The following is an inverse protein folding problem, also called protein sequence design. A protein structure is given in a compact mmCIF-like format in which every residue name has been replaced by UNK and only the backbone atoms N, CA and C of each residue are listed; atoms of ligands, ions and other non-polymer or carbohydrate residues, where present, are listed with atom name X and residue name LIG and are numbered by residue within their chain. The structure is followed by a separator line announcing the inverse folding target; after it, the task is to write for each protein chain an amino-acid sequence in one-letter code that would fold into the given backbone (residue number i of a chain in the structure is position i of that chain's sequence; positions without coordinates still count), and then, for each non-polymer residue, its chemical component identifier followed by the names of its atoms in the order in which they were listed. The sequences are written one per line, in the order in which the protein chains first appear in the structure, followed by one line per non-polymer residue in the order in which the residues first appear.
data_IF_006535319595
#
_entry.id   IF_006535319595
#
_cell.length_a   1.000
_cell.length_b   1.000
_cell.length_c   1.000
_cell.angle_alpha   90.00
_cell.angle_beta   90.00
_cell.angle_gamma   90.00
#
_symmetry.space_group_name_H-M   'P 1'
#
loop_
_entity.id
_entity.type
_entity.pdbx_description
1 polymer ?
#
# COMPACT_ATOMS: atom_id res chain seq x y z
N UNK A 1 -24.76 1.58 -9.70
CA UNK A 1 -23.39 2.24 -10.03
C UNK A 1 -24.34 3.46 -11.85
N UNK A 2 -24.22 4.31 -11.35
CA UNK A 2 -24.22 5.17 -12.83
C UNK A 2 -23.70 5.35 -14.36
N UNK A 3 -24.12 3.73 -14.75
CA UNK A 3 -22.52 3.82 -16.29
C UNK A 3 -22.87 4.54 -17.20
N UNK A 4 -23.49 6.06 -17.21
CA UNK A 4 -23.78 7.00 -17.92
C UNK A 4 -22.64 8.01 -17.54
N UNK A 5 -21.90 7.89 -16.84
CA UNK A 5 -21.10 9.01 -16.57
C UNK A 5 -19.65 8.26 -17.05
N UNK A 6 -19.45 7.42 -17.67
CA UNK A 6 -18.00 6.68 -18.15
C UNK A 6 -16.83 6.90 -16.54
N UNK A 7 -16.66 6.07 -15.40
CA UNK A 7 -16.44 6.60 -14.74
C UNK A 7 -14.69 6.06 -15.31
N UNK A 8 -14.49 7.43 -15.05
CA UNK A 8 -12.88 7.74 -15.17
C UNK A 8 -11.95 6.56 -13.50
N UNK A 9 -11.81 5.76 -13.29
CA UNK A 9 -10.72 5.25 -12.18
C UNK A 9 -11.22 5.23 -11.36
N UNK A 10 -12.04 6.50 -10.69
CA UNK A 10 -11.89 6.56 -9.11
C UNK A 10 -13.60 7.44 -8.64
N UNK A 11 -13.95 7.04 -7.78
CA UNK A 11 -15.00 7.48 -7.28
C UNK A 11 -15.22 7.54 -5.78
N UNK A 12 -16.76 8.70 -5.11
CA UNK A 12 -16.83 8.62 -3.82
C UNK A 12 -15.94 9.67 -3.10
N UNK A 13 -15.97 9.71 -1.55
CA UNK A 13 -14.70 10.97 -1.31
C UNK A 13 -14.35 10.49 -0.27
N UNK A 14 -13.06 10.59 0.35
CA UNK A 14 -12.23 10.20 1.64
C UNK A 14 -13.14 11.95 2.17
N UNK A 15 -12.26 11.86 3.65
CA UNK A 15 -12.76 13.44 4.43
C UNK A 15 -12.23 14.65 3.90
N UNK A 16 -10.50 14.35 2.87
CA UNK A 16 -10.14 15.68 2.15
C UNK A 16 -11.15 15.42 0.44
N UNK A 17 -11.76 14.82 0.36
CA UNK A 17 -12.33 15.07 -0.78
C UNK A 17 -12.22 14.48 -1.74
N UNK A 18 -10.80 13.51 -1.61
CA UNK A 18 -10.04 12.70 -2.39
C UNK A 18 -10.92 11.34 -3.01
N UNK A 19 -11.03 10.70 -4.09
CA UNK A 19 -12.13 9.68 -4.47
C UNK A 19 -11.37 8.74 -3.34
N UNK A 20 -12.15 7.78 -3.11
CA UNK A 20 -12.33 6.54 -2.14
C UNK A 20 -12.36 5.18 -2.51
N UNK A 21 -12.88 5.25 -3.97
CA UNK A 21 -13.09 3.61 -4.44
C UNK A 21 -12.01 4.02 -6.13
N UNK A 22 -11.55 2.66 -6.28
CA UNK A 22 -10.75 2.90 -7.55
C UNK A 22 -10.73 1.64 -8.55
N UNK A 23 -11.12 1.53 -9.46
CA UNK A 23 -11.45 0.73 -10.50
C UNK A 23 -10.46 0.43 -11.51
N UNK A 24 -10.35 -0.81 -11.66
CA UNK A 24 -9.89 -0.96 -12.92
C UNK A 24 -10.32 -0.64 -14.20
N UNK A 25 -10.13 0.67 -15.18
CA UNK A 25 -11.01 0.71 -16.25
C UNK A 25 -10.90 -0.20 -17.52
N UNK A 26 -10.01 -0.96 -17.88
CA UNK A 26 -9.84 -1.60 -18.48
C UNK A 26 -11.04 -2.81 -18.59
N UNK A 27 -10.96 -3.45 -17.47
CA UNK A 27 -11.82 -4.40 -16.86
C UNK A 27 -13.36 -4.53 -16.40
N UNK A 28 -13.39 -3.34 -15.70
CA UNK A 28 -14.94 -2.53 -15.38
C UNK A 28 -15.78 -2.62 -16.65
N UNK A 29 -17.33 -2.94 -16.16
CA UNK A 29 -18.09 -2.88 -16.67
C UNK A 29 -19.64 -3.47 -15.32
N UNK A 30 -20.71 -3.08 -15.55
CA UNK A 30 -22.17 -3.17 -14.76
C UNK A 30 -22.20 -4.77 -14.77
N UNK A 31 -21.61 -5.22 -15.65
CA UNK A 31 -21.85 -6.74 -15.42
C UNK A 31 -20.90 -7.53 -14.69
N UNK A 32 -19.55 -6.59 -14.73
CA UNK A 32 -18.25 -7.25 -14.24
C UNK A 32 -17.68 -5.83 -13.43
N UNK A 33 -17.86 -5.49 -12.46
CA UNK A 33 -17.61 -4.54 -11.41
C UNK A 33 -15.98 -4.79 -10.95
N UNK A 34 -14.88 -4.20 -11.83
CA UNK A 34 -14.29 -4.28 -11.08
C UNK A 34 -13.19 -3.27 -10.38
N UNK A 35 -13.52 -3.21 -8.83
CA UNK A 35 -12.65 -2.83 -8.10
C UNK A 35 -11.69 -3.12 -7.53
N UNK A 36 -10.32 -2.16 -7.49
CA UNK A 36 -9.11 -2.35 -7.33
C UNK A 36 -8.82 -1.81 -5.84
N UNK A 37 -9.36 -1.16 -5.21
CA UNK A 37 -9.05 -0.36 -4.32
C UNK A 37 -10.42 0.74 -3.37
N UNK A 38 -9.97 0.31 -2.12
CA UNK A 38 -10.50 1.08 -1.24
C UNK A 38 -10.00 2.42 -0.23
N UNK A 39 -9.62 3.38 -0.53
CA UNK A 39 -8.98 4.56 0.34
C UNK A 39 -9.40 4.32 1.67
N UNK A 40 -9.18 4.61 2.69
CA UNK A 40 -9.17 4.95 4.17
C UNK A 40 -10.48 4.45 4.25
N UNK A 41 -10.72 2.88 4.69
CA UNK A 41 -11.95 2.11 4.66
C UNK A 41 -12.09 2.26 6.44
N UNK A 42 -10.97 2.74 7.23
CA UNK A 42 -11.66 3.02 8.71
C UNK A 42 -12.03 4.48 8.86
N UNK A 43 -12.52 5.14 7.35
CA UNK A 43 -13.20 6.02 8.15
C UNK A 43 -15.37 5.68 7.81
N UNK A 44 -15.24 4.80 7.17
CA UNK A 44 -16.56 4.26 6.77
C UNK A 44 -16.81 3.17 7.63
N UNK A 45 -16.12 2.83 8.40
CA UNK A 45 -16.97 1.24 9.06
C UNK A 45 -15.57 1.24 10.25
N UNK A 46 -16.18 0.83 11.54
CA UNK A 46 -15.85 1.00 12.70
C UNK A 46 -14.90 -0.79 12.93
N UNK A 47 -15.15 -1.79 12.40
CA UNK A 47 -14.72 -2.94 12.32
C UNK A 47 -12.74 -2.46 12.08
N UNK A 48 -12.90 -2.00 10.61
CA UNK A 48 -11.73 -1.54 10.32
C UNK A 48 -10.67 -0.62 10.88
N UNK A 49 -11.73 0.54 11.21
CA UNK A 49 -11.45 1.52 12.27
C UNK A 49 -10.71 0.79 13.49
N UNK A 50 -11.39 -0.43 14.62
CA UNK A 50 -10.55 -1.17 15.55
C UNK A 50 -9.82 -2.37 15.05
N UNK A 51 -9.37 -2.41 14.13
CA UNK A 51 -8.85 -3.34 13.60
C UNK A 51 -7.08 -2.91 13.31
N UNK A 52 -7.55 -1.66 12.54
CA UNK A 52 -6.12 -0.46 12.44
C UNK A 52 -5.61 -0.21 13.79
N UNK A 53 -6.61 0.52 14.90
CA UNK A 53 -6.15 1.33 15.85
C UNK A 53 -6.21 0.35 17.36
N UNK A 54 -6.79 -0.60 17.61
CA UNK A 54 -6.80 -1.57 18.62
C UNK A 54 -7.20 -2.97 18.44
N UNK A 55 -6.36 -3.60 18.01
CA UNK A 55 -6.30 -4.56 17.84
C UNK A 55 -4.92 -5.64 18.07
N UNK A 56 -4.85 -6.67 18.40
CA UNK A 56 -3.78 -7.43 18.19
C UNK A 56 -2.65 -7.08 16.77
N UNK A 57 -3.27 -6.63 15.85
CA UNK A 57 -2.75 -6.50 14.26
C UNK A 57 -1.74 -5.25 15.26
N UNK A 58 -2.28 -4.27 15.39
CA UNK A 58 -1.67 -2.77 15.98
C UNK A 58 -0.41 -3.12 17.13
N UNK A 59 -1.38 -4.05 17.67
CA UNK A 59 0.16 -4.32 19.08
C UNK A 59 1.08 -4.50 18.48
N UNK A 60 0.91 -5.93 17.62
CA UNK A 60 2.17 -6.62 16.91
C UNK A 60 3.10 -5.52 16.15
N UNK A 61 1.88 -4.73 15.20
CA UNK A 61 2.92 -3.75 14.21
C UNK A 61 3.39 -2.78 15.00
N UNK A 62 2.86 -2.23 16.72
CA UNK A 62 3.81 -1.47 17.54
C UNK A 62 4.78 -2.45 17.90
N UNK A 63 5.09 -3.72 17.86
CA UNK A 63 6.30 -4.32 18.96
C UNK A 63 7.05 -4.50 17.81
N UNK A 64 6.94 -5.10 16.78
CA UNK A 64 7.94 -5.09 15.17
C UNK A 64 8.41 -3.45 14.92
N UNK A 65 8.02 -2.13 15.20
CA UNK A 65 8.52 -0.98 14.79
C UNK A 65 9.51 -0.66 16.38
N UNK A 66 8.78 -0.98 17.29
CA UNK A 66 9.83 -0.61 18.63
C UNK A 66 9.49 0.53 19.08
N UNK A 67 11.05 1.20 20.15
CA UNK A 67 10.78 2.43 20.05
C UNK A 67 9.39 3.08 21.19
N UNK A 68 9.61 4.39 21.62
CA UNK A 68 9.00 4.75 22.10
C UNK A 68 7.04 4.57 22.10
N UNK A 69 6.85 4.96 20.60
CA UNK A 69 5.28 4.94 20.23
C UNK A 69 5.02 4.09 18.50
N UNK A 70 3.99 4.27 18.31
CA UNK A 70 3.48 4.01 17.17
C UNK A 70 2.42 4.84 16.88
N UNK A 71 2.13 5.41 15.91
CA UNK A 71 1.53 5.99 15.50
C UNK A 71 0.91 5.41 13.88
N UNK A 72 -0.78 5.35 13.89
CA UNK A 72 -1.05 4.88 12.38
C UNK A 72 -0.75 6.32 11.22
N UNK A 73 -0.67 5.46 10.05
CA UNK A 73 -0.09 6.28 9.09
C UNK A 73 -1.29 6.65 8.20
N UNK A 74 -1.62 5.28 7.35
CA UNK A 74 -3.40 4.95 6.45
C UNK A 74 -3.79 3.74 6.68
N UNK A 75 -4.84 3.48 5.58
CA UNK A 75 -5.03 2.23 5.46
C UNK A 75 -6.04 2.47 4.11
N UNK A 76 -5.81 0.52 3.48
CA UNK A 76 -6.69 1.26 2.26
C UNK A 76 -7.02 -0.86 2.02
N UNK A 77 -8.06 -1.05 1.45
CA UNK A 77 -8.36 -2.76 0.70
C UNK A 77 -8.01 -2.76 -0.78
N UNK A 78 -6.91 -3.37 -0.99
CA UNK A 78 -6.56 -4.29 -2.46
C UNK A 78 -7.14 -5.03 -2.84
N UNK A 79 -8.24 -5.00 -4.29
CA UNK A 79 -9.04 -5.98 -3.93
C UNK A 79 -8.35 -6.30 -5.69
N UNK A 80 -8.16 -7.84 -5.64
CA UNK A 80 -7.88 -8.53 -6.89
C UNK A 80 -9.24 -9.48 -7.37
N UNK A 81 -10.32 -9.24 -8.24
CA UNK A 81 -11.22 -9.69 -8.17
C UNK A 81 -11.06 -10.52 -9.86
N UNK A 82 -11.78 -12.12 -10.03
CA UNK A 82 -11.70 -13.13 -10.85
C UNK A 82 -11.62 -12.29 -11.84
N UNK A 83 -10.90 -12.85 -12.87
CA UNK A 83 -10.69 -12.54 -14.24
C UNK A 83 -10.24 -10.91 -14.67
N UNK A 84 -9.69 -10.28 -13.54
CA UNK A 84 -9.07 -9.15 -13.80
C UNK A 84 -7.66 -8.95 -14.03
N UNK A 85 -7.26 -7.93 -15.10
CA UNK A 85 -5.43 -8.43 -15.04
C UNK A 85 -4.65 -6.96 -14.13
N UNK A 86 -5.51 -6.98 -13.47
CA UNK A 86 -5.09 -6.08 -11.96
C UNK A 86 -3.14 -6.34 -11.41
N UNK A 87 -2.40 -6.05 -11.81
CA UNK A 87 -0.85 -6.10 -10.80
C UNK A 87 -0.29 -5.23 -10.28
N UNK A 88 0.40 -5.32 -9.33
CA UNK A 88 1.44 -4.06 -8.99
C UNK A 88 2.84 -4.78 -9.34
N UNK A 89 3.72 -4.09 -10.13
CA UNK A 89 4.75 -4.19 -10.32
C UNK A 89 5.41 -3.60 -9.22
N UNK A 90 6.98 -4.30 -9.57
CA UNK A 90 8.17 -4.05 -8.02
C UNK A 90 8.36 -3.24 -8.06
N UNK A 91 8.33 -2.77 -6.35
CA UNK A 91 8.34 -1.39 -5.74
C UNK A 91 8.55 -1.09 -4.65
N UNK A 92 9.03 -0.78 -3.27
CA UNK A 92 9.31 -0.16 -2.19
C UNK A 92 8.37 0.90 -2.02
N UNK A 93 7.35 0.47 -0.46
CA UNK A 93 6.38 1.49 -0.03
C UNK A 93 7.29 2.80 0.47
N UNK A 94 8.73 3.11 1.02
CA UNK A 94 8.83 4.33 1.28
C UNK A 94 9.15 5.22 0.38
N UNK A 95 9.42 4.67 -0.99
CA UNK A 95 9.53 6.08 -2.30
C UNK A 95 8.43 6.75 -2.43
N UNK A 96 7.22 6.49 -1.63
CA UNK A 96 6.08 6.74 -2.06
C UNK A 96 5.09 7.64 -0.80
N UNK A 97 5.96 7.64 0.58
CA UNK A 97 5.52 8.38 2.09
C UNK A 97 7.20 8.26 2.63
N UNK A 98 8.35 8.78 1.98
CA UNK A 98 9.40 9.34 2.84
C UNK A 98 9.14 9.91 4.00
N UNK A 99 9.80 9.97 4.90
CA UNK A 99 9.88 10.33 6.00
C UNK A 99 10.92 9.89 6.66
N UNK A 100 11.38 10.96 7.91
CA UNK A 100 12.84 11.58 8.48
C UNK A 100 13.66 10.25 9.13
N UNK A 101 12.37 9.17 9.01
CA UNK A 101 13.14 8.01 9.21
C UNK A 101 12.10 6.83 8.75
N UNK A 102 13.29 5.43 8.58
CA UNK A 102 12.34 4.52 8.08
C UNK A 102 11.96 3.18 8.95
N UNK A 103 11.66 3.86 9.87
CA UNK A 103 10.75 2.90 10.65
C UNK A 103 9.18 2.92 10.54
N UNK A 104 8.95 2.05 9.76
CA UNK A 104 7.43 2.40 8.93
C UNK A 104 6.94 0.56 8.46
N UNK A 105 6.06 0.20 8.95
CA UNK A 105 5.44 -0.97 8.84
C UNK A 105 4.40 -0.92 7.97
N UNK A 106 3.94 -1.98 7.37
CA UNK A 106 2.35 -2.65 6.39
C UNK A 106 2.18 -3.45 7.09
N UNK A 107 1.19 -3.86 7.53
CA UNK A 107 0.00 -5.03 8.05
C UNK A 107 -0.81 -5.05 6.85
N UNK A 108 -0.66 -6.22 6.71
CA UNK A 108 -1.37 -6.59 5.19
C UNK A 108 -2.44 -7.85 6.01
N UNK A 109 -3.35 -7.63 6.05
CA UNK A 109 -4.36 -8.52 6.92
C UNK A 109 -5.10 -9.29 5.44
N UNK A 110 -5.43 -10.80 5.22
CA UNK A 110 -5.54 -11.37 5.01
C UNK A 110 -7.70 -11.08 4.90
N UNK A 111 -8.31 -10.86 3.99
CA UNK A 111 -10.00 -10.96 4.06
C UNK A 111 -10.24 -12.08 3.21
N UNK A 112 -10.17 -13.26 3.64
CA UNK A 112 -10.39 -14.88 2.87
C UNK A 112 -8.70 -15.21 2.49
N UNK A 113 -8.88 -16.29 2.27
CA UNK A 113 -7.73 -17.28 1.93
C UNK A 113 -6.83 -16.84 0.89
N UNK A 114 -5.31 -16.53 0.79
CA UNK A 114 -4.61 -16.25 -0.11
C UNK A 114 -3.85 -17.36 -0.79
N UNK A 115 -3.74 -17.48 -1.67
CA UNK A 115 -2.98 -19.02 -2.61
C UNK A 115 -2.52 -18.36 -3.42
N UNK A 116 -1.75 -19.37 -4.15
CA UNK A 116 -0.56 -18.81 -5.45
C UNK A 116 -1.05 -18.16 -6.45
N UNK A 117 -2.96 -18.27 -6.72
CA UNK A 117 -3.84 -18.53 -8.21
C UNK A 117 -4.29 -17.22 -7.83
N UNK A 118 -4.45 -16.69 -6.69
CA UNK A 118 -5.53 -15.72 -6.98
C UNK A 118 -5.19 -14.08 -6.20
N UNK A 119 -3.24 -14.13 -7.13
CA UNK A 119 -2.77 -12.83 -6.81
C UNK A 119 -2.10 -12.56 -5.59
N UNK A 120 -1.61 -13.38 -4.93
CA UNK A 120 -0.40 -13.16 -3.34
C UNK A 120 0.29 -12.12 -3.72
N UNK A 121 0.55 -11.56 -2.68
CA UNK A 121 1.33 -10.61 -2.13
C UNK A 121 3.38 -11.12 -2.56
N UNK A 122 4.08 -11.07 -3.52
CA UNK A 122 5.47 -11.62 -3.50
C UNK A 122 6.26 -10.58 -2.81
N UNK A 123 7.11 -11.03 -2.05
CA UNK A 123 8.34 -10.52 -1.46
C UNK A 123 9.77 -10.51 -1.82
N UNK A 124 11.02 -10.41 -1.40
CA UNK A 124 12.04 -9.94 -1.37
C UNK A 124 12.63 -10.85 0.03
N UNK A 125 13.15 -11.30 0.39
CA UNK A 125 13.61 -11.57 1.43
C UNK A 125 14.70 -10.51 1.92
N UNK A 126 14.80 -10.01 2.94
CA UNK A 126 16.05 -9.27 2.81
C UNK A 126 16.22 -8.00 2.39
N UNK A 127 15.50 -7.88 1.43
CA UNK A 127 15.94 -6.47 0.77
C UNK A 127 15.47 -5.03 1.21
N UNK A 128 14.63 -5.09 2.48
CA UNK A 128 14.96 -3.97 3.27
C UNK A 128 15.61 -3.46 3.86
N UNK A 129 16.86 -4.70 3.85
CA UNK A 129 18.30 -3.91 4.21
C UNK A 129 19.23 -3.25 3.29
N UNK A 130 18.77 -3.63 2.40
CA UNK A 130 19.44 -3.30 1.03
C UNK A 130 19.30 -1.82 0.89
N UNK A 131 19.47 -1.12 -0.31
CA UNK A 131 19.56 0.14 -0.92
C UNK A 131 17.97 0.82 -1.21
N UNK A 132 17.80 2.11 -0.61
CA UNK A 132 16.75 2.09 -1.55
C UNK A 132 16.35 2.77 -2.94
N UNK A 133 16.28 1.98 -3.96
CA UNK A 133 16.31 1.74 -5.13
C UNK A 133 15.46 2.93 -5.69
N UNK A 134 15.62 3.61 -7.12
CA UNK A 134 14.65 4.44 -7.36
C UNK A 134 13.49 4.12 -7.74
N UNK A 135 12.35 4.85 -8.11
CA UNK A 135 11.35 4.77 -8.85
C UNK A 135 10.75 5.81 -9.27
N UNK A 136 11.67 6.43 -9.93
CA UNK A 136 12.13 7.58 -10.96
C UNK A 136 12.74 6.88 -12.25
N UNK A 137 11.64 7.59 -13.90
CA UNK A 137 12.19 7.18 -14.84
C UNK A 137 12.04 8.32 -15.70
N UNK A 138 13.51 8.67 -16.78
CA UNK A 138 13.29 9.98 -17.64
C UNK A 138 12.94 10.86 -16.70
N UNK A 139 13.10 11.92 -15.44
CA UNK A 139 12.42 12.13 -14.41
C UNK A 139 10.98 12.67 -14.20
N UNK A 140 10.25 11.03 -14.15
CA UNK A 140 8.62 11.20 -13.98
C UNK A 140 9.13 10.12 -12.92
N UNK A 141 8.21 10.53 -11.69
CA UNK A 141 7.97 9.28 -11.04
C UNK A 141 7.01 8.38 -11.19
N UNK A 142 7.40 7.17 -11.47
CA UNK A 142 6.86 6.03 -12.03
C UNK A 142 5.98 5.06 -11.18
N UNK A 143 6.73 5.03 -9.49
CA UNK A 143 6.06 4.00 -8.96
C UNK A 143 6.33 2.54 -9.18
N UNK A 144 7.63 2.36 -9.49
CA UNK A 144 8.33 1.09 -9.63
C UNK A 144 9.78 0.86 -9.56
N UNK A 145 10.47 -0.11 -9.55
CA UNK A 145 11.98 -0.45 -9.61
C UNK A 145 12.01 -0.25 -11.20
N UNK A 146 13.16 0.51 -11.91
CA UNK A 146 13.76 0.01 -12.89
C UNK A 146 13.56 -2.19 -12.97
N UNK A 147 14.13 -1.99 -14.61
CA UNK A 147 13.52 -3.53 -15.13
C UNK A 147 15.25 -4.14 -14.68
N UNK A 148 16.29 -3.43 -14.82
CA UNK A 148 17.50 -4.16 -14.56
C UNK A 148 17.76 -4.24 -12.74
N UNK A 149 16.80 -3.45 -12.19
CA UNK A 149 16.63 -4.17 -10.73
C UNK A 149 15.49 -4.88 -10.50
N UNK A 150 14.57 -5.27 -11.72
CA UNK A 150 13.58 -6.43 -11.00
C UNK A 150 14.46 -7.64 -11.70
N UNK A 151 14.87 -7.49 -12.78
CA UNK A 151 15.70 -8.73 -13.48
C UNK A 151 16.93 -9.05 -12.41
N UNK A 152 17.80 -8.52 -11.26
CA UNK A 152 18.99 -8.45 -10.57
C UNK A 152 18.33 -8.97 -9.54
N UNK A 153 17.13 -8.33 -8.62
CA UNK A 153 17.01 -8.29 -7.26
C UNK A 153 15.53 -9.29 -6.64
N UNK A 154 14.59 -9.25 -7.92
CA UNK A 154 13.56 -9.58 -7.90
C UNK A 154 13.59 -11.20 -7.90
N UNK A 155 14.38 -12.00 -8.59
CA UNK A 155 14.14 -13.43 -8.89
C UNK A 155 13.95 -13.92 -7.81
N UNK A 156 14.27 -14.38 -6.85
CA UNK A 156 14.54 -14.71 -5.31
C UNK A 156 13.18 -14.42 -5.10
N UNK A 157 11.77 -14.67 -4.82
CA UNK A 157 10.86 -14.12 -4.56
C UNK A 157 9.73 -15.21 -3.50
N UNK A 158 9.47 -15.16 -2.52
CA UNK A 158 8.53 -15.58 -1.75
C UNK A 158 7.47 -15.39 -1.65
N UNK A 159 5.86 -15.63 -2.07
CA UNK A 159 4.69 -15.39 -2.04
C UNK A 159 4.36 -15.49 -0.71
N UNK A 160 3.28 -14.38 0.09
CA UNK A 160 2.68 -14.40 1.34
C UNK A 160 1.48 -15.26 0.89
N UNK A 161 1.19 -16.57 1.45
CA UNK A 161 0.10 -17.02 1.52
C UNK A 161 -0.56 -17.21 2.74
N UNK A 162 -2.02 -17.77 2.45
CA UNK A 162 -2.34 -17.71 4.14
C UNK A 162 -3.95 -17.71 3.85
N UNK A 163 -4.38 -18.36 5.40
CA UNK A 163 -5.77 -18.63 5.65
C UNK A 163 -6.48 -17.10 5.71
N UNK A 164 -7.61 -17.00 5.80
CA UNK A 164 -8.49 -15.86 6.26
C UNK A 164 -7.88 -15.57 7.60
N UNK A 165 -7.48 -14.13 8.00
CA UNK A 165 -7.42 -13.64 9.50
C UNK A 165 -5.53 -13.66 9.05
N UNK A 166 -4.88 -14.50 8.37
CA UNK A 166 -3.78 -14.31 8.04
C UNK A 166 -2.96 -13.19 8.34
N UNK A 167 -1.82 -12.52 8.77
CA UNK A 167 -1.13 -10.93 8.47
C UNK A 167 -0.25 -11.26 8.24
N UNK A 168 0.16 -10.63 7.56
CA UNK A 168 1.63 -10.26 6.52
C UNK A 168 2.13 -9.05 6.88
N UNK A 169 3.72 -8.58 7.91
CA UNK A 169 4.09 -7.79 7.75
C UNK A 169 5.26 -7.34 7.39
N UNK A 170 5.17 -6.12 6.66
CA UNK A 170 6.31 -5.92 6.26
C UNK A 170 6.60 -4.49 6.50
N UNK A 171 8.30 -4.39 5.96
CA UNK A 171 8.89 -2.67 6.57
C UNK A 171 8.65 -2.11 5.24
N UNK A 172 8.86 -0.96 5.16
CA UNK A 172 8.28 -0.11 3.70
C UNK A 172 9.65 0.17 3.30
N UNK A 173 10.58 -0.57 3.12
CA UNK A 173 11.44 -0.63 2.34
C UNK A 173 11.70 -1.93 1.84
N UNK A 174 11.05 -3.21 2.32
CA UNK A 174 10.62 -4.42 1.24
C UNK A 174 10.73 -4.17 0.19
N UNK A 175 11.17 -4.58 -1.11
CA UNK A 175 10.68 -5.29 -2.47
C UNK A 175 9.81 -6.02 -2.38
N UNK A 176 8.33 -5.83 -3.26
CA UNK A 176 7.04 -6.51 -3.03
C UNK A 176 6.56 -5.92 -4.55
N UNK A 177 6.18 -7.36 -4.86
CA UNK A 177 4.53 -7.11 -5.95
C UNK A 177 3.56 -7.86 -6.08
N UNK A 178 2.57 -8.35 -7.13
CA UNK A 178 1.56 -9.29 -6.99
C UNK A 178 1.05 -9.39 -7.91
N UNK A 179 0.78 -10.22 -9.05
CA UNK A 179 0.08 -10.97 -10.72
C UNK A 179 -0.76 -10.47 -10.29
N UNK A 180 -1.58 -10.95 -11.41
CA UNK A 180 -3.40 -10.77 -11.76
C UNK A 180 -3.77 -11.97 -10.90
N UNK A 181 -5.18 -11.81 -10.11
CA UNK A 181 -5.58 -13.06 -9.84
C UNK A 181 -6.24 -13.98 -11.40
N UNK A 182 -5.93 -15.20 -11.10
CA UNK A 182 -5.90 -16.11 -12.49
C UNK A 182 -7.32 -17.14 -12.16
N UNK A 183 -7.48 -16.69 -10.33
CA UNK A 183 -8.32 -17.85 -9.98
C UNK A 183 -10.30 -17.42 -9.73
N UNK A 184 -11.19 -18.25 -9.77
CA UNK A 184 -12.40 -17.65 -9.69
C UNK A 184 -13.11 -17.56 -8.21
N UNK A 185 -12.10 -16.73 -7.38
CA UNK A 185 -12.13 -16.37 -5.85
C UNK A 185 -11.72 -15.02 -5.44
N UNK A 186 -12.43 -13.96 -5.47
CA UNK A 186 -11.95 -12.33 -5.28
C UNK A 186 -10.78 -12.54 -4.39
N UNK A 187 -9.68 -11.76 -3.95
CA UNK A 187 -8.52 -11.65 -3.19
C UNK A 187 -8.74 -10.24 -2.50
N UNK A 188 -9.22 -9.96 -1.50
CA UNK A 188 -9.19 -9.09 -0.38
C UNK A 188 -7.99 -8.68 0.59
N UNK A 189 -7.06 -7.33 0.32
CA UNK A 189 -6.02 -7.68 2.07
C UNK A 189 -6.82 -5.91 2.19
N UNK A 190 -6.88 -6.08 3.44
CA UNK A 190 -7.28 -4.81 4.12
C UNK A 190 -5.75 -4.49 4.39
N UNK A 191 -5.11 -3.38 4.23
CA UNK A 191 -3.73 -3.07 4.62
C UNK A 191 -4.00 -1.35 5.74
N UNK A 192 -3.13 -1.58 6.53
CA UNK A 192 -2.38 -0.60 7.53
C UNK A 192 -0.85 -0.30 7.44
N UNK A 193 -0.81 0.69 7.61
CA UNK A 193 0.72 1.32 7.41
C UNK A 193 0.57 2.22 8.85
N UNK A 194 1.91 1.59 9.39
CA UNK A 194 2.10 2.17 10.77
C UNK A 194 3.15 2.78 11.02
N UNK A 195 4.03 3.68 11.69
CA UNK A 195 5.23 4.59 11.74
C UNK A 195 5.80 4.86 13.36
N UNK A 196 6.84 4.87 13.40
CA UNK A 196 7.56 5.40 14.67
C UNK A 196 6.72 6.80 14.72
N UNK A 197 6.64 6.89 16.13
CA UNK A 197 6.23 8.50 16.43
C UNK A 197 7.12 9.29 16.34
N UNK A 198 8.13 9.23 16.23
CA UNK A 198 9.62 9.81 15.58
C UNK A 198 9.60 10.02 14.27
N UNK A 199 8.84 9.32 13.16
CA UNK A 199 9.27 9.28 11.93
C UNK A 199 7.93 10.58 11.62
N UNK A 200 8.42 11.65 10.86
CA UNK A 200 7.70 12.84 10.35
C UNK A 200 7.69 12.70 8.97
N UNK A 201 6.62 12.76 8.01
CA UNK A 201 6.09 12.94 6.97
C UNK A 201 7.31 14.22 6.00
N UNK A 202 8.03 13.53 4.89
CA UNK A 202 8.78 14.49 3.88
C UNK A 202 7.70 14.93 3.07
N UNK A 203 6.62 14.17 2.84
CA UNK A 203 6.05 14.79 1.43
C UNK A 203 4.61 14.50 1.73
N UNK A 204 3.39 15.12 1.07
CA UNK A 204 2.53 15.06 1.70
C UNK A 204 1.53 13.15 1.87
N UNK A 205 0.87 12.42 2.44
CA UNK A 205 -0.04 11.41 2.28
C UNK A 205 -0.59 11.46 1.28
N UNK A 206 -0.07 10.16 0.32
CA UNK A 206 -1.27 9.74 -0.59
C UNK A 206 -2.54 9.53 -0.36
N UNK A 207 -2.46 8.97 0.79
CA UNK A 207 -4.11 8.28 1.27
C UNK A 207 -4.62 8.61 3.25
N UNK A 208 -4.48 10.19 3.00
CA UNK A 208 -4.73 10.87 4.23
C UNK A 208 -6.18 10.69 4.37
N UNK A 209 -6.19 10.42 6.02
CA UNK A 209 -7.24 9.91 6.52
C UNK A 209 -7.19 10.55 8.06
N UNK A 210 -8.86 10.65 8.82
CA UNK A 210 -8.94 11.51 9.73
C UNK A 210 -7.88 10.87 11.17
N UNK A 211 -7.50 9.39 10.78
CA UNK A 211 -7.00 8.75 12.12
C UNK A 211 -5.44 8.89 11.83
N UNK A 212 -4.98 9.82 10.62
CA UNK A 212 -4.02 9.63 10.46
C UNK A 212 -3.07 10.39 12.26
N UNK A 213 -2.03 10.04 12.05
CA UNK A 213 -1.11 10.63 13.53
C UNK A 213 -2.00 9.88 15.13
N UNK A 214 -3.05 9.61 14.51
CA UNK A 214 -3.57 8.64 15.90
C UNK A 214 -2.38 8.23 16.59
N UNK A 215 -2.25 7.93 18.03
CA UNK A 215 -1.13 6.91 18.50
C UNK A 215 -1.74 5.65 18.83
N UNK A 216 -1.30 4.66 18.48
CA UNK A 216 -1.64 3.17 18.40
C UNK A 216 -1.30 2.48 20.20
N UNK A 217 -0.10 2.70 20.18
CA UNK A 217 0.85 2.26 21.33
C UNK A 217 1.61 3.39 21.85
N UNK A 218 2.05 3.38 22.90
CA UNK A 218 3.27 3.71 23.45
C UNK A 218 2.78 5.10 24.33
N UNK A 219 3.75 6.50 23.77
CA UNK A 219 3.95 7.79 23.99
C UNK A 219 4.49 8.48 22.76
N UNK A 220 4.02 10.25 22.91
CA UNK A 220 5.09 10.60 21.86
C UNK A 220 5.63 11.64 22.71
N UNK A 221 6.86 11.52 22.18
CA UNK A 221 8.08 11.92 22.77
C UNK A 221 8.60 13.54 22.36
N UNK A 222 8.09 13.92 21.25
CA UNK A 222 8.25 14.86 20.69
C UNK A 222 9.50 15.27 19.83
N UNK A 223 10.63 14.15 20.47
CA UNK A 223 11.71 14.37 19.10
C UNK A 223 11.39 13.68 17.88
N UNK A 224 12.48 14.21 17.03
CA UNK A 224 12.14 13.67 15.63
C UNK A 224 13.67 13.19 15.32
N UNK A 225 13.35 11.85 15.08
CA UNK A 225 14.93 10.79 14.24
C UNK A 225 14.62 11.10 13.19
N UNK A 226 16.09 11.56 12.66
CA UNK A 226 16.81 11.97 11.53
C UNK A 226 17.75 10.58 11.00
N UNK A 227 17.42 9.74 9.81
CA UNK A 227 18.39 8.47 9.51
C UNK A 227 19.09 9.34 8.24
N UNK A 228 20.30 9.86 8.07
CA UNK A 228 21.44 10.25 7.11
C UNK A 228 20.89 9.47 5.59
N UNK A 229 19.65 9.29 4.88
CA UNK A 229 19.34 9.24 4.02
C UNK A 229 18.96 10.01 3.12
N UNK A 230 19.29 9.73 1.96
CA UNK A 230 18.83 11.19 0.36
C UNK A 230 17.79 9.83 0.03
N UNK A 231 16.57 11.19 -0.38
CA UNK A 231 15.43 10.28 -0.80
C UNK A 231 15.09 12.07 -1.89
N UNK A 232 14.41 11.48 -2.91
CA UNK A 232 14.20 12.00 -3.90
C UNK A 232 12.39 12.13 -3.46
N UNK A 233 12.11 12.84 -3.96
CA UNK A 233 10.30 13.27 -2.87
C UNK A 233 9.19 12.92 -4.34
N UNK A 234 8.48 12.10 -4.03
CA UNK A 234 7.30 11.64 -5.20
C UNK A 234 6.67 13.14 -5.40
N UNK A 235 6.18 12.65 -6.61
CA UNK A 235 5.40 12.96 -7.21
C UNK A 235 4.07 13.00 -7.00
N UNK A 236 3.21 14.66 -6.54
CA UNK A 236 1.72 13.65 -5.55
C UNK A 236 0.89 13.31 -7.20
N UNK A 237 0.53 11.85 -7.31
CA UNK A 237 -0.54 11.37 -8.58
C UNK A 237 -1.23 12.81 -8.90
N UNK A 238 -1.40 13.14 -10.56
CA UNK A 238 -2.42 13.54 -11.03
C UNK A 238 -3.50 13.08 -11.19
N UNK A 239 -4.26 12.70 -10.34
CA UNK A 239 -5.76 11.60 -10.03
C UNK A 239 -5.46 10.52 -9.17
N UNK A 240 -6.21 9.65 -8.87
CA UNK A 240 -6.48 8.71 -8.24
C UNK A 240 -5.82 7.93 -7.84
N UNK A 241 -5.62 7.39 -8.89
CA UNK A 241 -4.58 5.52 -8.63
C UNK A 241 -3.16 5.74 -8.92
N UNK A 242 -2.52 5.12 -7.95
CA UNK A 242 -1.28 4.41 -7.92
C UNK A 242 -0.95 3.29 -9.15
N UNK A 243 -2.35 2.62 -9.32
CA UNK A 243 -2.29 2.04 -10.87
C UNK A 243 -2.06 2.44 -11.62
N UNK A 244 -2.37 3.49 -12.14
CA UNK A 244 -2.20 4.32 -13.36
C UNK A 244 -1.03 4.89 -13.55
N UNK A 245 -0.28 5.11 -12.38
CA UNK A 245 0.79 5.76 -12.31
C UNK A 245 1.80 4.59 -12.70
N UNK A 246 1.80 3.44 -12.32
CA UNK A 246 2.73 2.43 -12.82
C UNK A 246 2.16 1.77 -14.18
N UNK A 247 1.32 2.23 -14.59
CA UNK A 247 0.71 2.19 -16.16
C UNK A 247 1.37 2.56 -16.91
N UNK A 248 1.57 4.23 -16.69
CA UNK A 248 2.09 5.09 -17.76
C UNK A 248 3.09 4.95 -17.66
N UNK A 249 4.02 4.02 -16.83
CA UNK A 249 5.24 3.88 -17.15
C UNK A 249 5.65 2.98 -18.64
N UNK A 250 4.80 2.33 -18.89
CA UNK A 250 4.89 0.97 -19.68
C UNK A 250 4.64 1.39 -20.81
N UNK A 251 4.11 3.13 -21.26
CA UNK A 251 3.33 3.51 -22.59
C UNK A 251 4.69 4.37 -23.03
N UNK A 252 5.66 4.61 -22.43
CA UNK A 252 6.91 5.85 -22.73
C UNK A 252 8.06 4.70 -23.39
#
# INVERSE_FOLDING_TARGET
MDDSKGHSEAWGSTFDGRARFDIDPKDHSAKNPSLRRVTSPTEISEAFANMALKSNMSDMASDLIGGNGTCFHHSKINAKLPNTSTTVKWHQDFPFTPHTNDDMLTALMMIGEVTMENGPLLVVPGSHKEDLFSHWENGKFVGKVSDDIESEKCQQFVPCIGKTGSICFMHSRLLHSSGPNKSNLPRYLFISVYKAEDAYALSPNPLPSKHEGALVKGSISGNVRLTPNTVQLPEVPKGASFFTQQEMATMG
#
